data_IF_548451377930
#
_entry.id   IF_548451377930
#
_cell.length_a   1.000
_cell.length_b   1.000
_cell.length_c   1.000
_cell.angle_alpha   90.00
_cell.angle_beta   90.00
_cell.angle_gamma   90.00
#
_symmetry.space_group_name_H-M   'P 1'
#
loop_
_entity.id
_entity.type
_entity.pdbx_description
1 polymer ?
#
# COMPACT_ATOMS: atom_id res chain seq x y z
N UNK A 1 37.34 10.91 -34.10
CA UNK A 1 37.17 10.31 -32.80
C UNK A 1 38.50 8.95 -32.92
N UNK A 2 38.76 8.69 -31.78
CA UNK A 2 39.92 7.92 -31.25
C UNK A 2 39.06 6.09 -31.33
N UNK A 3 40.00 5.34 -32.60
CA UNK A 3 39.51 3.75 -32.40
C UNK A 3 39.06 3.30 -30.84
N UNK A 4 39.68 3.49 -30.24
CA UNK A 4 39.97 3.62 -28.10
C UNK A 4 38.72 4.08 -27.78
N UNK A 5 38.75 5.43 -28.17
CA UNK A 5 37.09 5.99 -27.75
C UNK A 5 36.20 5.84 -27.65
N UNK A 6 36.10 4.83 -29.42
CA UNK A 6 34.98 4.34 -29.64
C UNK A 6 34.31 3.34 -28.98
N UNK A 7 35.61 1.80 -28.85
CA UNK A 7 35.55 0.74 -28.25
C UNK A 7 35.48 1.08 -26.61
N UNK A 8 35.38 1.81 -25.83
CA UNK A 8 35.62 2.14 -24.63
C UNK A 8 33.85 2.78 -24.51
N UNK A 9 33.30 3.44 -25.80
CA UNK A 9 31.84 3.87 -25.34
C UNK A 9 30.91 2.77 -26.01
N UNK A 10 31.15 1.81 -26.80
CA UNK A 10 30.62 0.76 -26.94
C UNK A 10 30.45 -0.35 -25.67
N UNK A 11 31.49 -0.15 -25.03
CA UNK A 11 31.60 -1.38 -24.10
C UNK A 11 30.74 -0.91 -22.54
N UNK A 12 30.93 0.73 -22.53
CA UNK A 12 30.18 1.00 -21.78
C UNK A 12 28.09 1.40 -21.84
N UNK A 13 28.15 1.25 -23.60
CA UNK A 13 26.56 1.36 -23.97
C UNK A 13 26.45 -0.12 -23.20
N UNK A 14 26.87 -1.48 -23.68
CA UNK A 14 26.29 -2.74 -23.58
C UNK A 14 26.77 -3.04 -22.35
N UNK A 15 27.67 -2.47 -21.39
CA UNK A 15 27.26 -2.64 -19.83
C UNK A 15 26.24 -1.68 -19.26
N UNK A 16 25.65 -0.88 -19.60
CA UNK A 16 24.80 -0.29 -19.01
C UNK A 16 23.18 -0.71 -19.99
N UNK A 17 22.90 -1.12 -20.33
CA UNK A 17 21.60 -1.74 -21.19
C UNK A 17 22.34 -3.32 -20.56
N UNK A 18 22.64 -4.26 -19.94
CA UNK A 18 23.27 -5.49 -19.57
C UNK A 18 22.61 -4.92 -17.86
N UNK A 19 22.75 -3.76 -17.00
CA UNK A 19 22.50 -3.55 -16.02
C UNK A 19 21.16 -3.42 -15.83
N UNK A 20 20.00 -2.69 -16.76
CA UNK A 20 18.91 -2.31 -16.77
C UNK A 20 18.13 -3.30 -17.22
N UNK A 21 18.83 -4.64 -18.08
CA UNK A 21 17.86 -6.02 -18.16
C UNK A 21 17.70 -6.92 -17.16
N UNK A 22 18.89 -6.34 -16.38
CA UNK A 22 18.93 -7.45 -15.29
C UNK A 22 18.19 -6.45 -13.73
N UNK A 23 18.02 -5.22 -13.76
CA UNK A 23 17.10 -4.60 -13.15
C UNK A 23 15.38 -5.04 -13.60
N UNK A 24 15.54 -5.00 -14.94
CA UNK A 24 14.10 -4.96 -15.12
C UNK A 24 13.40 -6.83 -14.81
N UNK A 25 14.52 -7.54 -14.72
CA UNK A 25 14.19 -8.72 -14.22
C UNK A 25 14.40 -8.77 -13.22
N UNK A 26 14.60 -7.86 -12.54
CA UNK A 26 14.74 -7.92 -10.51
C UNK A 26 13.26 -7.25 -10.41
N UNK A 27 12.60 -6.40 -11.23
CA UNK A 27 11.31 -5.98 -11.16
C UNK A 27 9.96 -6.55 -11.18
N UNK A 28 10.42 -7.33 -12.27
CA UNK A 28 9.61 -8.60 -12.71
C UNK A 28 9.09 -9.77 -11.45
N UNK A 29 10.80 -10.09 -10.69
CA UNK A 29 10.29 -10.73 -9.21
C UNK A 29 10.03 -9.95 -8.45
N UNK A 30 10.19 -8.90 -8.42
CA UNK A 30 9.78 -8.27 -7.09
C UNK A 30 8.10 -8.14 -7.25
N UNK A 31 7.48 -7.74 -8.57
CA UNK A 31 6.21 -7.70 -8.85
C UNK A 31 5.10 -9.24 -8.49
N UNK A 32 6.17 -9.93 -8.89
CA UNK A 32 5.45 -11.27 -8.62
C UNK A 32 5.41 -11.84 -6.88
N UNK A 33 6.32 -11.47 -6.54
CA UNK A 33 6.40 -11.78 -4.44
C UNK A 33 5.40 -10.89 -4.39
N UNK A 34 5.60 -9.77 -4.66
CA UNK A 34 4.17 -8.84 -3.97
C UNK A 34 3.18 -9.41 -4.47
N UNK A 35 2.73 -9.76 -5.62
CA UNK A 35 1.28 -10.01 -5.61
C UNK A 35 0.74 -11.42 -5.15
N UNK A 36 1.71 -12.24 -5.31
CA UNK A 36 1.47 -13.91 -4.29
C UNK A 36 1.34 -13.45 -2.52
N UNK A 37 2.06 -12.36 -2.14
CA UNK A 37 1.80 -12.11 -0.51
C UNK A 37 0.61 -11.28 -0.44
N UNK A 38 0.76 -10.60 -1.57
CA UNK A 38 -1.12 -10.10 -1.11
C UNK A 38 -2.54 -10.77 -1.59
N UNK A 39 -2.25 -12.27 -2.27
CA UNK A 39 -2.94 -13.01 -2.72
C UNK A 39 -3.01 -13.60 -1.34
N UNK A 40 -1.94 -13.82 -0.53
CA UNK A 40 -2.26 -14.65 0.62
C UNK A 40 -2.74 -13.61 2.02
N UNK A 41 -2.53 -12.79 1.69
CA UNK A 41 -2.96 -11.45 2.80
C UNK A 41 -4.69 -11.63 2.90
N UNK A 42 -5.03 -11.32 1.60
CA UNK A 42 -6.24 -11.58 1.34
C UNK A 42 -7.09 -12.64 1.71
N UNK A 43 -6.53 -14.24 1.45
CA UNK A 43 -6.49 -15.19 1.60
C UNK A 43 -6.85 -15.40 3.12
N UNK A 44 -5.77 -14.68 4.26
CA UNK A 44 -5.86 -15.02 5.53
C UNK A 44 -7.00 -14.41 5.81
N UNK A 45 -7.56 -13.07 5.76
CA UNK A 45 -8.53 -12.61 6.38
C UNK A 45 -9.42 -13.23 6.22
N UNK A 46 -9.80 -14.07 5.15
CA UNK A 46 -11.51 -14.81 5.29
C UNK A 46 -10.88 -16.20 6.31
N UNK A 47 -9.83 -16.86 6.73
CA UNK A 47 -10.02 -17.41 7.31
C UNK A 47 -10.10 -16.68 9.01
N UNK A 48 -10.21 -15.64 9.14
CA UNK A 48 -10.33 -14.91 10.49
C UNK A 48 -11.88 -14.77 10.57
N UNK A 49 -12.69 -15.17 9.49
CA UNK A 49 -14.20 -15.18 9.95
C UNK A 49 -14.54 -16.13 11.10
N UNK A 50 -15.53 -15.03 11.76
CA UNK A 50 -16.11 -15.86 13.06
C UNK A 50 -16.44 -17.15 12.67
N UNK A 51 -16.79 -18.58 12.94
CA UNK A 51 -17.36 -19.92 12.56
C UNK A 51 -18.53 -19.67 13.84
N UNK A 52 -19.85 -20.10 13.33
CA UNK A 52 -20.37 -20.43 13.57
C UNK A 52 -20.33 -21.74 14.40
N UNK A 53 -20.71 -21.97 15.82
CA UNK A 53 -20.46 -23.61 16.51
C UNK A 53 -21.43 -24.53 16.12
N UNK A 54 -20.64 -25.28 15.66
CA UNK A 54 -21.83 -26.27 14.45
C UNK A 54 -22.37 -27.26 15.36
N UNK A 55 -22.41 -27.68 16.34
CA UNK A 55 -23.27 -28.26 17.76
C UNK A 55 -24.22 -27.64 17.58
N UNK A 56 -24.35 -25.85 17.41
CA UNK A 56 -25.95 -25.39 17.72
C UNK A 56 -26.17 -24.57 16.63
N UNK A 57 -25.80 -24.80 15.41
CA UNK A 57 -25.77 -24.41 14.11
C UNK A 57 -27.64 -25.03 13.50
N UNK A 58 -28.51 -23.80 14.27
CA UNK A 58 -29.48 -23.29 13.21
C UNK A 58 -29.56 -22.09 12.09
N UNK A 59 -30.72 -22.26 11.69
CA UNK A 59 -30.70 -20.93 10.77
C UNK A 59 -31.10 -19.89 11.30
N UNK A 60 -31.83 -19.85 12.22
CA UNK A 60 -32.18 -18.81 13.40
C UNK A 60 -31.28 -18.22 13.87
N UNK A 61 -30.14 -19.13 14.28
CA UNK A 61 -28.94 -18.52 14.99
C UNK A 61 -28.12 -17.74 14.21
N UNK A 62 -28.09 -18.07 12.72
CA UNK A 62 -26.88 -17.51 11.68
C UNK A 62 -27.23 -15.93 11.91
N UNK A 63 -28.66 -15.14 11.78
CA UNK A 63 -29.05 -13.66 11.88
C UNK A 63 -28.39 -13.18 13.40
N UNK A 64 -28.26 -14.21 14.55
CA UNK A 64 -27.93 -13.67 15.63
C UNK A 64 -26.42 -13.67 15.69
N UNK A 65 -25.60 -14.69 15.60
CA UNK A 65 -24.13 -15.03 15.30
C UNK A 65 -23.53 -13.65 14.04
N UNK A 66 -24.42 -13.46 13.06
CA UNK A 66 -24.17 -12.19 12.42
C UNK A 66 -24.44 -10.73 13.20
N UNK A 67 -25.31 -10.52 14.13
CA UNK A 67 -25.60 -9.19 14.37
C UNK A 67 -24.70 -8.93 15.77
N UNK A 68 -24.35 -9.92 16.52
CA UNK A 68 -23.23 -10.19 17.59
C UNK A 68 -21.90 -10.09 16.82
N UNK A 69 -21.59 -10.63 15.83
CA UNK A 69 -20.19 -10.59 15.44
C UNK A 69 -19.91 -9.08 14.29
N UNK A 70 -20.97 -8.33 14.83
CA UNK A 70 -21.09 -7.28 13.53
C UNK A 70 -19.71 -6.31 13.61
N UNK A 71 -18.71 -5.96 14.69
CA UNK A 71 -17.60 -5.43 14.24
C UNK A 71 -16.53 -6.12 13.41
N UNK A 72 -16.57 -7.30 14.09
CA UNK A 72 -15.51 -8.39 13.49
C UNK A 72 -15.51 -7.74 11.75
N UNK A 73 -16.80 -8.38 11.57
CA UNK A 73 -17.20 -8.15 10.15
C UNK A 73 -16.48 -6.80 9.32
N UNK A 74 -17.04 -5.65 9.85
CA UNK A 74 -16.64 -4.45 9.91
C UNK A 74 -15.24 -3.99 10.14
N UNK A 75 -14.66 -4.29 10.83
CA UNK A 75 -13.00 -4.67 10.67
C UNK A 75 -12.43 -5.41 9.77
N UNK A 76 -12.97 -6.58 9.29
CA UNK A 76 -12.21 -7.39 8.56
C UNK A 76 -13.32 -7.02 7.10
N UNK A 77 -13.97 -6.18 6.39
CA UNK A 77 -14.04 -5.24 5.66
C UNK A 77 -13.21 -4.01 5.18
N UNK A 78 -12.87 -3.17 6.33
CA UNK A 78 -12.13 -2.40 6.27
C UNK A 78 -10.48 -2.79 6.01
N UNK A 79 -10.31 -4.03 6.59
CA UNK A 79 -8.74 -4.34 6.41
C UNK A 79 -8.54 -5.17 4.79
N UNK A 80 -9.75 -5.92 3.95
CA UNK A 80 -9.89 -6.00 2.99
C UNK A 80 -9.83 -4.88 2.04
N UNK A 81 -10.25 -3.54 2.15
CA UNK A 81 -10.34 -2.96 1.38
C UNK A 81 -9.34 -1.82 1.75
N UNK A 82 -8.02 -1.78 2.22
CA UNK A 82 -6.47 -1.46 2.86
C UNK A 82 -6.03 -2.13 2.23
N UNK A 83 -5.87 -3.49 2.35
CA UNK A 83 -5.00 -4.43 1.34
C UNK A 83 -5.24 -4.23 0.04
N UNK A 84 -6.12 -4.04 -1.06
CA UNK A 84 -7.07 -3.93 -1.73
C UNK A 84 -5.99 -2.21 -2.37
N UNK A 85 -6.38 -1.61 -1.39
CA UNK A 85 -5.96 -0.29 -1.77
C UNK A 85 -4.41 -0.41 -1.75
N UNK A 86 -3.56 -1.43 -1.42
CA UNK A 86 -2.09 -1.07 -1.16
C UNK A 86 -1.40 -1.62 -2.48
N UNK A 87 -2.37 -2.73 -2.51
CA UNK A 87 -2.01 -3.72 -3.78
C UNK A 87 -2.16 -2.57 -5.27
N UNK A 88 -3.19 -2.04 -5.29
CA UNK A 88 -3.40 -1.19 -6.28
C UNK A 88 -2.44 -0.15 -6.51
N UNK A 89 -2.14 0.27 -5.27
CA UNK A 89 -0.63 1.39 -5.11
C UNK A 89 0.49 0.58 -5.50
N UNK A 90 0.69 -0.57 -5.14
CA UNK A 90 2.27 -1.56 -5.72
C UNK A 90 1.92 -1.46 -7.03
N UNK A 91 0.94 -1.81 -7.67
CA UNK A 91 0.81 -2.02 -8.99
C UNK A 91 1.03 -0.59 -9.72
N UNK A 92 0.35 0.42 -9.36
CA UNK A 92 0.61 1.46 -9.59
C UNK A 92 2.25 1.98 -9.69
N UNK A 93 2.93 1.68 -8.44
CA UNK A 93 4.23 2.20 -8.71
C UNK A 93 5.36 1.38 -9.52
N UNK A 94 4.46 0.02 -9.79
CA UNK A 94 5.73 -1.13 -10.44
C UNK A 94 5.46 -0.74 -11.90
N UNK A 95 4.00 -0.71 -12.38
CA UNK A 95 4.07 -0.11 -13.98
C UNK A 95 4.52 0.63 -14.42
N UNK A 96 5.13 1.99 -13.17
CA UNK A 96 5.17 3.21 -14.15
C UNK A 96 7.06 2.92 -13.65
N UNK A 97 8.01 2.36 -13.08
CA UNK A 97 9.13 1.71 -12.84
C UNK A 97 10.19 1.01 -14.49
N UNK A 98 10.71 1.27 -14.79
CA UNK A 98 11.93 0.97 -15.78
C UNK A 98 12.19 -0.37 -15.31
N UNK A 99 13.11 0.09 -13.89
CA UNK A 99 13.59 -1.36 -13.27
C UNK A 99 13.77 -1.23 -11.67
N UNK A 100 14.35 -2.00 -11.22
CA UNK A 100 14.59 -1.66 -9.70
C UNK A 100 15.79 -2.46 -9.39
N UNK A 101 16.80 -2.29 -7.65
CA UNK A 101 17.31 -2.57 -7.34
C UNK A 101 17.41 -3.49 -6.19
N UNK A 102 17.95 -3.53 -5.38
CA UNK A 102 18.47 -3.99 -4.23
C UNK A 102 17.44 -3.62 -3.07
N UNK A 103 17.99 -2.16 -3.08
CA UNK A 103 17.56 -1.41 -1.77
C UNK A 103 16.11 -0.83 -2.03
N UNK A 104 15.78 -0.79 -3.60
CA UNK A 104 14.41 -0.21 -3.58
C UNK A 104 13.62 -1.69 -3.29
N UNK A 105 14.35 -2.65 -3.68
CA UNK A 105 13.37 -4.29 -3.31
C UNK A 105 12.90 -4.07 -1.98
N UNK A 106 14.04 -3.79 -0.94
CA UNK A 106 14.05 -3.50 0.29
C UNK A 106 12.99 -2.70 1.02
N UNK A 107 12.99 -1.73 0.64
CA UNK A 107 12.26 -1.12 1.13
C UNK A 107 10.59 -1.03 0.71
N UNK A 108 10.19 -1.75 -0.84
CA UNK A 108 9.15 -2.74 -1.14
C UNK A 108 8.66 -3.57 -0.24
N UNK A 109 9.73 -4.66 0.04
CA UNK A 109 8.91 -5.68 1.22
C UNK A 109 8.85 -5.22 2.64
N UNK A 110 9.55 -4.19 3.22
CA UNK A 110 9.60 -3.92 4.38
C UNK A 110 7.98 -2.94 4.40
N UNK A 111 7.39 -2.25 3.69
CA UNK A 111 5.69 -2.11 3.47
C UNK A 111 5.16 -3.20 3.62
N UNK A 112 5.25 -4.40 2.42
CA UNK A 112 4.60 -5.59 2.76
C UNK A 112 4.50 -6.09 3.93
N UNK A 113 5.83 -5.96 4.78
CA UNK A 113 6.07 -6.73 5.84
C UNK A 113 4.77 -6.23 6.69
N UNK A 114 4.99 -4.27 6.92
CA UNK A 114 4.04 -3.67 7.86
C UNK A 114 2.81 -4.11 7.55
N UNK A 115 2.60 -4.35 6.42
CA UNK A 115 1.09 -4.78 5.90
C UNK A 115 0.69 -6.30 6.78
N UNK A 116 1.56 -7.46 6.60
CA UNK A 116 1.21 -8.21 7.20
C UNK A 116 1.15 -8.28 8.86
N UNK A 117 2.16 -7.54 9.07
CA UNK A 117 1.98 -7.11 11.12
C UNK A 117 0.61 -6.74 11.41
N UNK A 118 0.68 -5.48 10.13
CA UNK A 118 -0.27 -5.19 10.59
C UNK A 118 -2.15 -6.17 10.50
N UNK A 119 -2.01 -7.31 9.56
CA UNK A 119 -3.12 -8.28 9.49
C UNK A 119 -2.89 -9.35 10.94
N UNK A 120 -1.45 -9.29 11.44
CA UNK A 120 -1.67 -9.80 13.07
C UNK A 120 -2.05 -9.31 14.05
N UNK A 121 -2.27 -8.07 14.08
CA UNK A 121 -3.41 -7.40 14.87
C UNK A 121 -4.48 -7.09 14.83
N UNK A 122 -5.27 -7.31 13.62
CA UNK A 122 -6.44 -7.30 13.23
C UNK A 122 -6.62 -8.93 13.75
N UNK A 123 -6.44 -9.72 13.54
CA UNK A 123 -6.50 -10.77 14.07
C UNK A 123 -6.86 -10.66 15.61
N UNK A 124 -5.47 -10.29 16.20
CA UNK A 124 -5.88 -9.97 17.69
C UNK A 124 -7.23 -9.22 18.23
N UNK A 125 -7.48 -8.32 17.13
CA UNK A 125 -8.63 -7.41 17.49
C UNK A 125 -10.09 -8.20 17.49
N UNK A 126 -10.21 -9.34 16.27
CA UNK A 126 -11.14 -10.41 16.71
C UNK A 126 -10.67 -11.27 18.21
N UNK A 127 -9.91 -11.54 18.66
CA UNK A 127 -9.87 -12.45 19.63
C UNK A 127 -9.70 -11.55 20.74
N UNK A 128 -9.77 -10.30 20.91
CA UNK A 128 -9.56 -9.36 22.13
C UNK A 128 -10.91 -8.34 22.25
N UNK A 129 -11.62 -8.15 21.31
CA UNK A 129 -12.25 -7.33 21.32
C UNK A 129 -12.31 -6.07 21.75
N UNK A 130 -11.44 -5.40 20.27
CA UNK A 130 -11.39 -3.74 20.43
C UNK A 130 -10.38 -3.11 21.46
N UNK A 131 -9.14 -3.98 21.94
CA UNK A 131 -8.53 -3.54 22.92
C UNK A 131 -7.70 -2.08 22.03
N UNK A 132 -8.05 -0.61 22.86
CA UNK A 132 -7.03 0.44 22.88
C UNK A 132 -5.82 0.03 21.83
N UNK A 133 -5.08 -0.77 22.86
CA UNK A 133 -3.67 -0.70 21.92
C UNK A 133 -3.99 -1.40 20.85
N UNK A 134 -4.79 -2.46 20.82
CA UNK A 134 -4.47 -3.61 19.21
C UNK A 134 -4.83 -2.27 18.30
N UNK A 135 -6.01 -1.91 18.43
CA UNK A 135 -6.09 -0.72 17.14
C UNK A 135 -5.09 -0.07 17.25
N UNK A 136 -4.26 0.54 18.25
CA UNK A 136 -3.76 2.12 17.73
C UNK A 136 -2.07 1.45 16.99
N UNK A 137 -1.73 -0.11 17.33
CA UNK A 137 -0.75 -0.73 16.66
C UNK A 137 -1.06 -1.11 15.15
N UNK A 138 -3.09 -1.29 14.81
CA UNK A 138 -2.92 -1.27 13.45
C UNK A 138 -2.76 -0.18 12.48
N UNK A 139 -3.24 1.08 13.15
CA UNK A 139 -2.56 2.16 12.86
C UNK A 139 -1.22 2.63 12.48
N UNK A 140 -0.76 2.16 13.77
CA UNK A 140 0.79 2.43 13.72
C UNK A 140 1.23 1.66 12.15
N UNK A 141 0.90 1.02 11.86
CA UNK A 141 1.73 -0.55 11.19
C UNK A 141 1.21 -0.12 9.93
N UNK A 142 -0.42 0.29 9.75
CA UNK A 142 -0.31 1.18 8.59
C UNK A 142 0.25 2.05 7.89
N UNK A 143 0.30 3.07 8.83
CA UNK A 143 1.34 4.10 8.92
C UNK A 143 2.30 3.83 8.04
N UNK A 144 3.31 3.29 8.86
CA UNK A 144 4.66 2.91 8.30
C UNK A 144 4.65 1.73 6.74
N UNK A 145 3.43 0.92 6.69
CA UNK A 145 3.26 0.58 4.73
C UNK A 145 3.16 1.84 4.32
N UNK A 146 2.16 2.88 4.50
CA UNK A 146 2.35 4.23 3.95
C UNK A 146 3.57 4.81 3.52
N UNK A 147 4.16 5.13 4.57
CA UNK A 147 5.97 5.24 4.58
C UNK A 147 6.60 4.62 3.89
N UNK A 148 7.18 3.74 3.86
CA UNK A 148 7.70 2.80 2.94
C UNK A 148 7.44 2.98 1.79
N UNK A 149 5.69 2.90 1.37
CA UNK A 149 5.30 3.20 0.04
C UNK A 149 6.02 4.44 -0.49
N UNK A 150 5.38 5.48 0.19
CA UNK A 150 6.27 6.65 -0.12
C UNK A 150 7.42 7.16 -0.84
N UNK A 151 8.45 6.30 0.28
CA UNK A 151 10.12 6.58 0.38
C UNK A 151 10.17 5.19 -0.51
N UNK A 152 9.33 4.38 -0.90
CA UNK A 152 10.01 3.35 -1.96
C UNK A 152 9.67 4.08 -3.53
N UNK A 153 8.70 5.06 -3.07
CA UNK A 153 8.85 5.70 -5.07
C UNK A 153 9.29 7.02 -4.96
N UNK A 154 10.09 7.82 -3.79
CA UNK A 154 10.78 8.55 -3.55
C UNK A 154 12.19 8.39 -3.94
N UNK A 155 12.66 7.01 -3.75
CA UNK A 155 13.99 6.27 -3.81
C UNK A 155 14.03 5.95 -5.67
N UNK A 156 12.94 5.50 -6.42
CA UNK A 156 12.75 5.52 -7.28
C UNK A 156 12.79 6.75 -8.90
N UNK A 157 12.53 7.72 -7.95
CA UNK A 157 12.85 8.82 -8.60
C UNK A 157 14.09 9.57 -8.55
N UNK A 158 14.38 9.73 -7.69
CA UNK A 158 15.77 9.70 -7.13
C UNK A 158 17.09 8.96 -7.82
N UNK A 159 16.86 7.81 -8.06
CA UNK A 159 17.77 6.91 -8.78
C UNK A 159 17.47 6.71 -10.05
N UNK A 160 16.40 7.42 -10.70
CA UNK A 160 15.96 7.39 -12.46
C UNK A 160 15.58 5.80 -12.53
N UNK A 161 14.47 4.85 -11.66
CA UNK A 161 14.16 4.25 -11.90
C UNK A 161 13.11 4.06 -12.80
N UNK A 162 12.70 5.15 -12.09
CA UNK A 162 11.37 5.36 -13.10
C UNK A 162 11.21 5.13 -14.53
N UNK A 163 10.11 5.25 -15.76
CA UNK A 163 10.11 5.19 -16.90
C UNK A 163 10.25 6.37 -17.69
N UNK A 164 11.44 6.61 -18.06
CA UNK A 164 11.48 7.92 -19.27
C UNK A 164 10.39 8.48 -19.71
N UNK A 165 9.74 7.32 -20.08
CA UNK A 165 8.61 8.31 -20.74
C UNK A 165 7.59 9.06 -19.53
N UNK A 166 7.76 8.75 -18.27
CA UNK A 166 6.96 9.59 -17.24
C UNK A 166 7.53 10.90 -16.91
N UNK A 167 5.92 11.93 -17.24
CA UNK A 167 5.84 13.33 -17.09
C UNK A 167 6.56 13.77 -15.44
N UNK A 168 7.35 14.78 -15.44
CA UNK A 168 7.27 15.31 -14.02
C UNK A 168 6.25 15.14 -13.37
N UNK A 169 4.76 15.77 -14.26
CA UNK A 169 3.53 15.78 -13.64
C UNK A 169 2.57 14.45 -12.88
N UNK A 170 2.73 13.73 -13.72
CA UNK A 170 2.83 11.89 -13.65
C UNK A 170 3.51 11.36 -12.65
N UNK A 171 4.42 11.82 -12.06
CA UNK A 171 5.01 11.26 -11.28
C UNK A 171 4.75 12.01 -9.62
N UNK A 172 4.08 13.38 -9.36
CA UNK A 172 3.80 13.74 -9.10
C UNK A 172 2.29 13.49 -8.48
N UNK A 173 1.47 13.28 -9.50
CA UNK A 173 0.16 12.80 -9.32
C UNK A 173 0.43 11.41 -8.72
N UNK A 174 0.92 10.10 -9.05
CA UNK A 174 1.52 8.99 -7.93
C UNK A 174 1.08 9.69 -6.95
N UNK A 175 2.62 10.55 -6.28
CA UNK A 175 2.84 10.83 -4.93
C UNK A 175 1.27 11.48 -4.29
N UNK A 176 0.41 11.73 -4.94
CA UNK A 176 -0.74 12.48 -4.26
C UNK A 176 -1.59 11.13 -4.32
N UNK A 177 -1.46 10.11 -5.05
CA UNK A 177 -2.48 9.01 -4.95
C UNK A 177 -1.56 8.42 -3.83
N UNK A 178 -0.98 8.18 -2.95
CA UNK A 178 -0.45 7.46 -2.28
C UNK A 178 -0.27 8.14 -0.95
N UNK A 179 -0.64 9.13 -0.47
CA UNK A 179 -0.32 9.99 0.82
C UNK A 179 -1.73 9.73 1.70
N UNK A 180 -2.85 9.58 0.99
CA UNK A 180 -4.40 9.44 1.39
C UNK A 180 -4.08 8.47 3.22
N UNK A 181 -3.59 7.46 2.37
CA UNK A 181 -3.73 6.09 3.47
C UNK A 181 -2.37 6.33 4.73
N UNK A 182 -1.53 6.61 4.69
CA UNK A 182 -0.50 6.95 5.72
C UNK A 182 -0.94 8.18 6.58
N UNK A 183 -1.60 9.35 5.73
CA UNK A 183 -2.07 11.02 6.75
C UNK A 183 -3.42 9.76 7.31
N UNK A 184 -4.58 8.85 6.38
CA UNK A 184 -5.67 8.28 7.61
C UNK A 184 -4.92 7.75 8.92
N UNK A 185 -4.08 6.82 8.60
CA UNK A 185 -3.62 6.01 9.37
C UNK A 185 -2.93 6.34 10.36
N UNK A 186 -2.19 7.85 10.78
CA UNK A 186 -1.81 8.08 12.19
C UNK A 186 -3.13 9.10 12.11
N UNK A 187 -4.08 9.43 11.39
CA UNK A 187 -5.39 10.35 12.18
C UNK A 187 -6.35 9.29 12.53
N UNK A 188 -6.04 7.73 12.51
CA UNK A 188 -7.34 6.89 12.81
C UNK A 188 -6.63 6.85 14.59
N UNK A 189 -5.56 6.81 14.57
CA UNK A 189 -4.63 6.20 15.93
C UNK A 189 -5.11 7.08 17.23
N UNK A 190 -6.01 8.10 17.45
CA UNK A 190 -6.12 8.83 18.56
C UNK A 190 -7.83 8.45 18.40
N UNK A 191 -8.36 8.02 17.93
CA UNK A 191 -9.98 7.52 18.01
C UNK A 191 -9.90 6.07 18.63
N UNK A 192 -9.01 5.31 18.86
CA UNK A 192 -8.70 4.16 19.25
C UNK A 192 -8.62 4.30 21.20
N UNK A 193 -8.89 5.54 21.27
CA UNK A 193 -9.27 5.95 22.86
C UNK A 193 -10.62 6.00 23.30
N UNK A 194 -11.45 6.32 22.20
CA UNK A 194 -12.53 6.67 21.91
C UNK A 194 -13.83 5.39 22.24
N UNK A 195 -13.42 5.04 21.13
CA UNK A 195 -14.36 3.74 21.23
C UNK A 195 -13.64 3.07 19.69
N UNK A 196 -13.90 1.32 19.63
CA UNK A 196 -13.91 0.77 18.58
C UNK A 196 -14.29 1.30 17.28
N UNK A 197 -15.76 1.34 17.79
CA UNK A 197 -16.19 1.75 16.89
C UNK A 197 -16.21 3.02 16.22
N UNK A 198 -15.56 3.94 16.94
CA UNK A 198 -15.08 5.54 16.21
C UNK A 198 -13.78 5.29 15.36
N UNK A 199 -13.03 4.15 15.92
CA UNK A 199 -11.77 4.09 15.51
C UNK A 199 -12.23 3.51 13.65
N UNK A 200 -13.22 2.75 13.77
CA UNK A 200 -13.36 2.02 12.95
C UNK A 200 -13.97 2.81 11.83
N UNK A 201 -15.05 3.47 12.05
CA UNK A 201 -15.28 5.16 11.58
C UNK A 201 -14.32 6.15 10.85
N UNK A 202 -13.55 6.22 11.60
CA UNK A 202 -12.40 7.22 11.22
C UNK A 202 -11.79 7.05 9.60
N UNK A 203 -12.09 5.40 9.85
CA UNK A 203 -11.48 5.23 8.19
C UNK A 203 -12.18 5.74 7.18
N UNK A 204 -13.45 6.15 7.62
CA UNK A 204 -14.44 7.12 6.29
C UNK A 204 -13.75 8.02 5.91
N UNK A 205 -12.48 9.01 6.55
CA UNK A 205 -11.91 9.77 6.33
C UNK A 205 -11.26 9.93 5.37
N UNK A 206 -11.02 8.50 5.13
CA UNK A 206 -10.29 8.51 3.26
C UNK A 206 -10.82 8.69 2.13
N UNK A 207 -12.17 8.84 2.09
CA UNK A 207 -13.00 9.64 1.24
C UNK A 207 -12.64 11.37 1.26
N UNK A 208 -12.91 11.49 2.01
CA UNK A 208 -12.30 13.22 2.17
C UNK A 208 -11.25 13.26 1.66
N UNK A 209 -10.26 12.62 2.15
CA UNK A 209 -8.94 12.84 2.39
C UNK A 209 -8.27 12.65 0.56
N UNK A 210 -8.88 11.55 0.08
CA UNK A 210 -8.57 11.25 -1.41
C UNK A 210 -9.03 11.95 -2.15
N UNK A 211 -10.54 12.74 -1.83
CA UNK A 211 -11.20 13.83 -2.46
C UNK A 211 -10.25 15.01 -2.76
N UNK A 212 -10.06 15.56 -0.96
CA UNK A 212 -9.39 16.56 -1.20
C UNK A 212 -7.37 16.72 -1.81
N UNK A 213 -6.95 15.29 -1.86
CA UNK A 213 -5.56 15.08 -2.98
C UNK A 213 -5.94 15.33 -4.34
N UNK A 214 -7.12 15.17 -5.04
CA UNK A 214 -7.23 14.95 -6.39
C UNK A 214 -7.62 16.65 -6.39
N UNK A 215 -8.54 16.81 -5.82
CA UNK A 215 -8.89 18.81 -6.19
C UNK A 215 -7.54 19.56 -5.56
N UNK A 216 -6.28 19.19 -4.85
CA UNK A 216 -4.83 19.56 -5.06
C UNK A 216 -4.51 19.56 -6.10
N UNK A 217 -4.54 18.37 -6.20
CA UNK A 217 -3.66 18.37 -8.11
C UNK A 217 -4.44 18.74 -8.94
N UNK A 218 -5.30 19.14 -9.37
CA UNK A 218 -6.37 19.49 -10.31
C UNK A 218 -6.07 21.14 -10.25
N UNK A 219 -5.84 21.90 -9.19
CA UNK A 219 -5.65 23.56 -8.73
C UNK A 219 -3.64 23.09 -9.10
N UNK A 220 -3.31 22.04 -9.14
CA UNK A 220 -1.87 22.66 -9.53
C UNK A 220 -1.59 22.75 -10.60
N UNK A 221 -2.61 21.98 -11.62
CA UNK A 221 -2.97 21.93 -13.34
C UNK A 221 -2.82 23.13 -13.72
N UNK A 222 -4.25 23.77 -12.90
CA UNK A 222 -4.80 25.14 -13.69
C UNK A 222 -3.05 26.32 -13.23
N UNK A 223 -3.37 26.40 -12.09
CA UNK A 223 -1.83 27.09 -11.79
C UNK A 223 -0.36 27.39 -12.96
N UNK A 224 -0.19 26.32 -13.67
CA UNK A 224 0.93 26.07 -14.67
C UNK A 224 0.37 26.41 -15.90
N UNK A 225 -1.05 25.88 -16.08
CA UNK A 225 -1.43 26.46 -17.38
C UNK A 225 -1.62 27.80 -18.10
N UNK A 226 -1.56 28.44 -16.56
CA UNK A 226 -2.05 30.30 -16.87
C UNK A 226 -0.79 31.04 -16.95
N UNK A 227 1.06 30.29 -16.61
CA UNK A 227 2.10 31.04 -16.98
C UNK A 227 2.60 30.94 -18.67
N UNK A 228 2.29 31.98 -19.19
CA UNK A 228 3.04 31.95 -20.69
C UNK A 228 4.28 31.56 -20.75
#
# INVERSE_FOLDING_TARGET
>A
MNKITKVLFESNAEFTEALKERGARQLLRLGFITDVLFALMLFQIFMFLPRPDVDHFDATNLVQVLSESYLNYMTMFVGILLILIYWNQNNLQFGNLEMTDGRHSSISILQVVCLMIYLYFVRLDMEFEGQVLILQMQSVTLALAGFFSLWSWHYAIKNKRISDTLSTRETNDIYLKLMPEPIVSVLTFPFAWISPLAWTLAWLLLIPVTWLSKKLQARHLASKSDKP
#
